data_IF_665665891416
#
_entry.id   IF_665665891416
#
_cell.length_a   1.000
_cell.length_b   1.000
_cell.length_c   1.000
_cell.angle_alpha   90.00
_cell.angle_beta   90.00
_cell.angle_gamma   90.00
#
_symmetry.space_group_name_H-M   'P 1'
#
loop_
_entity.id
_entity.type
_entity.pdbx_description
1 polymer ?
#
# COMPACT_ATOMS: atom_id res chain seq x y z
N UNK A 1 9.15 14.09 -0.72
CA UNK A 1 10.03 12.66 -0.19
C UNK A 1 9.46 12.28 1.10
N UNK A 2 10.52 13.14 2.01
CA UNK A 2 10.64 12.72 3.40
C UNK A 2 9.45 13.24 4.23
N UNK A 3 8.55 13.77 3.56
CA UNK A 3 7.32 13.42 4.93
C UNK A 3 6.48 12.30 3.85
N UNK A 4 6.16 12.69 3.25
CA UNK A 4 5.49 11.17 2.33
C UNK A 4 5.75 10.06 2.96
N UNK A 5 7.35 9.83 2.97
CA UNK A 5 7.71 8.46 3.75
C UNK A 5 7.56 8.38 4.83
N UNK A 6 7.55 9.11 5.85
CA UNK A 6 7.52 9.03 7.32
C UNK A 6 5.99 8.75 7.56
N UNK A 7 4.95 9.64 6.70
CA UNK A 7 3.01 9.53 6.56
C UNK A 7 2.87 7.71 6.08
N UNK A 8 3.67 7.79 5.03
CA UNK A 8 3.88 6.19 4.76
C UNK A 8 4.42 5.30 5.59
N UNK A 9 5.19 4.88 6.75
CA UNK A 9 5.71 4.16 7.77
C UNK A 9 4.73 4.48 8.32
N UNK A 10 3.76 5.50 8.91
CA UNK A 10 3.30 5.93 9.90
C UNK A 10 1.74 4.73 9.74
N UNK A 11 1.59 5.20 8.17
CA UNK A 11 0.42 3.96 8.00
C UNK A 11 0.20 2.74 7.93
N UNK A 12 1.73 2.80 7.78
CA UNK A 12 1.92 0.90 7.68
C UNK A 12 1.71 0.40 8.97
N UNK A 13 2.66 1.12 10.65
CA UNK A 13 2.35 0.78 11.57
C UNK A 13 0.87 0.82 11.61
N UNK A 14 -0.03 1.73 11.45
CA UNK A 14 -1.42 1.95 12.18
C UNK A 14 -2.16 1.16 11.43
N UNK A 15 -1.32 0.36 10.38
CA UNK A 15 -2.16 -0.46 9.63
C UNK A 15 -3.56 0.34 8.86
N UNK A 16 -3.21 1.34 9.08
CA UNK A 16 -3.99 2.06 7.92
C UNK A 16 -4.68 1.84 6.56
N UNK A 17 -4.75 0.97 6.15
CA UNK A 17 -5.69 0.56 4.68
C UNK A 17 -5.79 1.84 3.79
N UNK A 18 -6.99 2.42 4.18
CA UNK A 18 -7.38 3.71 2.97
C UNK A 18 -6.45 4.63 2.88
N UNK A 19 -5.53 4.88 4.22
CA UNK A 19 -4.47 5.70 3.83
C UNK A 19 -3.51 5.31 3.14
N UNK A 20 -2.97 4.33 2.91
CA UNK A 20 -1.93 3.39 2.47
C UNK A 20 -2.00 3.41 1.48
N UNK A 21 -3.36 3.33 0.75
CA UNK A 21 -3.82 3.74 -0.82
C UNK A 21 -4.15 4.94 -1.07
N UNK A 22 -4.03 5.76 -0.41
CA UNK A 22 -3.99 6.71 -0.91
C UNK A 22 -3.25 7.74 -0.80
N UNK A 23 -2.43 7.33 -0.14
CA UNK A 23 -0.37 7.90 0.04
C UNK A 23 0.46 7.21 -1.69
N UNK A 24 -0.18 6.16 -2.14
CA UNK A 24 -0.09 5.52 -2.87
C UNK A 24 -0.63 6.04 -4.50
N UNK A 25 -1.72 6.57 -4.04
CA UNK A 25 -2.14 7.14 -5.50
C UNK A 25 -1.83 8.67 -5.10
N UNK A 26 -1.52 9.14 -4.65
CA UNK A 26 -0.46 10.72 -4.59
C UNK A 26 0.38 10.23 -4.83
N UNK A 27 1.35 9.60 -4.90
CA UNK A 27 2.62 9.10 -5.56
C UNK A 27 3.43 9.29 -6.87
N UNK A 28 3.05 10.43 -7.02
CA UNK A 28 3.94 11.06 -8.85
C UNK A 28 5.18 10.19 -8.86
N UNK A 29 5.41 9.00 -9.38
CA UNK A 29 6.45 8.26 -9.53
C UNK A 29 6.74 8.73 -11.08
N UNK A 30 5.88 9.46 -11.69
CA UNK A 30 6.71 10.27 -12.85
C UNK A 30 7.79 11.09 -12.57
N UNK A 31 7.34 11.84 -11.92
CA UNK A 31 7.98 13.40 -11.38
C UNK A 31 9.26 12.53 -10.85
N UNK A 32 9.20 11.74 -9.66
CA UNK A 32 10.58 10.78 -8.93
C UNK A 32 10.84 10.55 -10.38
N UNK A 33 11.02 10.09 -11.64
CA UNK A 33 11.66 9.38 -12.18
C UNK A 33 12.25 10.35 -13.07
N UNK A 34 11.68 11.62 -13.26
CA UNK A 34 11.81 12.80 -13.86
C UNK A 34 13.42 13.60 -13.04
N UNK A 35 13.20 13.83 -11.86
CA UNK A 35 14.22 14.00 -10.95
C UNK A 35 15.63 13.23 -10.27
N UNK A 36 15.39 11.95 -10.61
CA UNK A 36 16.15 10.89 -10.14
C UNK A 36 16.86 10.71 -12.01
N UNK A 37 16.55 11.13 -12.78
CA UNK A 37 17.07 11.47 -14.42
C UNK A 37 17.83 11.95 -14.69
N UNK A 38 17.43 13.62 -14.03
CA UNK A 38 17.63 14.91 -13.96
C UNK A 38 19.37 14.73 -13.54
N UNK A 39 19.84 13.54 -12.33
CA UNK A 39 21.08 13.78 -11.31
C UNK A 39 21.49 12.87 -12.27
N UNK A 40 21.09 11.58 -13.27
CA UNK A 40 21.72 10.00 -14.15
C UNK A 40 21.38 10.79 -15.72
N UNK A 41 22.49 11.32 -16.17
CA UNK A 41 22.40 11.72 -17.80
C UNK A 41 22.48 10.48 -18.23
N UNK A 42 21.28 9.26 -18.41
CA UNK A 42 21.99 8.00 -19.46
C UNK A 42 20.15 7.38 -19.66
N UNK A 43 19.92 7.36 -20.80
CA UNK A 43 18.91 6.92 -20.73
C UNK A 43 18.22 5.42 -21.12
N UNK A 44 19.67 4.39 -20.95
CA UNK A 44 18.89 3.37 -20.36
C UNK A 44 18.54 3.23 -19.10
N UNK A 45 20.01 3.82 -18.12
CA UNK A 45 19.29 3.77 -16.52
C UNK A 45 17.97 4.41 -16.28
N UNK A 46 17.39 5.03 -17.04
CA UNK A 46 16.00 5.80 -17.03
C UNK A 46 15.15 4.62 -17.37
N UNK A 47 15.18 3.40 -17.79
CA UNK A 47 14.44 2.57 -18.27
C UNK A 47 14.01 2.16 -17.37
N UNK A 48 15.01 1.26 -17.10
CA UNK A 48 15.88 0.47 -16.06
C UNK A 48 14.68 0.91 -14.48
N UNK A 49 14.92 2.54 -14.21
CA UNK A 49 14.48 3.26 -13.34
C UNK A 49 12.80 2.83 -13.29
N UNK A 50 12.57 3.32 -14.96
CA UNK A 50 10.63 3.43 -14.60
C UNK A 50 10.38 1.77 -13.96
N UNK A 51 10.77 1.05 -14.75
CA UNK A 51 9.97 -0.52 -14.89
C UNK A 51 10.21 -1.16 -13.44
N UNK A 52 11.18 -0.71 -13.08
CA UNK A 52 11.71 -1.30 -11.23
C UNK A 52 10.68 -0.72 -10.53
N UNK A 53 10.34 0.80 -10.58
CA UNK A 53 9.04 1.48 -9.83
C UNK A 53 8.02 1.28 -10.16
N UNK A 54 7.57 1.22 -11.34
CA UNK A 54 6.16 0.06 -11.55
C UNK A 54 6.16 -1.14 -11.03
N UNK A 55 7.31 -1.72 -11.12
CA UNK A 55 7.41 -3.45 -10.47
C UNK A 55 7.04 -2.95 -8.56
N UNK A 56 7.51 -1.89 -8.38
CA UNK A 56 7.32 -1.73 -6.58
C UNK A 56 6.12 -1.16 -6.59
N UNK A 57 5.55 -0.19 -7.16
CA UNK A 57 4.55 0.05 -7.07
C UNK A 57 2.89 -0.97 -6.85
N UNK A 58 2.92 -1.80 -7.68
CA UNK A 58 2.28 -2.97 -8.08
C UNK A 58 2.64 -4.19 -7.05
N UNK A 59 3.82 -4.21 -6.54
CA UNK A 59 3.77 -4.78 -5.18
C UNK A 59 2.72 -4.27 -4.10
N UNK A 60 3.19 -3.32 -4.04
CA UNK A 60 2.89 -2.48 -2.39
C UNK A 60 1.28 -2.19 -2.67
N UNK A 61 0.55 -2.69 -3.88
CA UNK A 61 -0.49 -2.58 -3.98
C UNK A 61 -1.11 -3.98 -4.11
N UNK A 62 -1.00 -4.75 -4.42
CA UNK A 62 -0.83 -5.84 -4.33
C UNK A 62 -0.81 -6.31 -2.60
N UNK A 63 0.25 -6.11 -1.57
CA UNK A 63 0.20 -6.05 -0.51
C UNK A 63 -0.82 -5.51 0.64
N UNK A 64 -1.28 -4.22 -0.42
CA UNK A 64 -2.39 -3.94 0.48
C UNK A 64 -4.06 -4.74 -0.01
N UNK A 65 -3.79 -5.34 -0.98
CA UNK A 65 -4.97 -6.25 -1.39
C UNK A 65 -5.38 -7.15 -0.29
N UNK A 66 -4.34 -7.91 0.29
CA UNK A 66 -3.91 -9.20 0.72
C UNK A 66 -3.98 -8.61 2.49
N UNK A 67 -3.62 -7.30 2.81
CA UNK A 67 -4.09 -6.92 4.33
C UNK A 67 -5.65 -6.78 4.19
N UNK A 68 -6.12 -5.87 3.14
CA UNK A 68 -7.75 -5.94 3.21
C UNK A 68 -8.50 -7.39 3.16
N UNK A 69 -8.06 -8.44 2.56
CA UNK A 69 -8.46 -9.74 2.48
C UNK A 69 -8.60 -10.06 4.09
N UNK A 70 -6.93 -10.05 4.72
CA UNK A 70 -6.91 -10.77 5.61
C UNK A 70 -8.19 -10.11 7.06
N UNK A 71 -8.14 -8.51 7.00
CA UNK A 71 -9.35 -7.79 8.06
C UNK A 71 -10.77 -8.13 7.49
N UNK A 72 -11.18 -8.80 6.12
CA UNK A 72 -12.47 -8.91 6.37
C UNK A 72 -12.55 -10.25 6.64
N UNK A 73 -11.25 -11.13 6.59
CA UNK A 73 -11.66 -12.65 6.87
C UNK A 73 -11.82 -12.41 8.57
N UNK A 74 -11.21 -11.89 9.05
CA UNK A 74 -11.39 -11.53 10.73
C UNK A 74 -12.56 -11.52 11.03
N UNK A 75 -13.01 -10.20 10.49
CA UNK A 75 -14.56 -9.78 10.47
C UNK A 75 -15.35 -10.64 10.08
N UNK A 76 -15.34 -11.08 9.53
CA UNK A 76 -16.50 -12.46 9.04
C UNK A 76 -16.54 -13.21 10.34
N UNK A 77 -15.28 -13.78 10.92
CA UNK A 77 -15.03 -14.82 11.80
C UNK A 77 -15.62 -14.36 13.29
N UNK A 78 -15.25 -12.84 13.45
CA UNK A 78 -15.93 -12.31 14.90
C UNK A 78 -17.46 -12.36 14.26
N UNK A 79 -18.05 -12.36 13.02
CA UNK A 79 -19.88 -11.96 13.22
C UNK A 79 -19.63 -13.16 13.08
N UNK A 80 -19.61 -14.28 13.19
CA UNK A 80 -20.04 -15.61 12.93
C UNK A 80 -19.67 -16.42 14.53
N UNK A 81 -18.55 -15.72 15.42
CA UNK A 81 -18.66 -15.73 16.53
C UNK A 81 -20.04 -15.02 17.50
N UNK A 82 -20.26 -14.04 16.99
CA UNK A 82 -21.27 -13.30 17.24
C UNK A 82 -22.57 -13.82 17.46
N UNK A 83 -23.18 -14.39 16.18
CA UNK A 83 -24.23 -14.83 16.01
C UNK A 83 -24.26 -16.20 16.50
N UNK A 84 -22.99 -17.09 17.22
CA UNK A 84 -22.98 -18.24 17.42
C UNK A 84 -23.59 -18.04 19.21
N UNK A 85 -22.81 -16.98 19.86
CA UNK A 85 -22.98 -16.10 21.02
C UNK A 85 -24.83 -15.98 21.34
N UNK A 86 -25.42 -15.30 20.44
CA UNK A 86 -26.57 -14.90 20.28
C UNK A 86 -27.41 -16.42 20.57
N UNK A 87 -27.44 -17.36 19.96
CA UNK A 87 -28.10 -18.55 19.92
C UNK A 87 -27.72 -18.99 21.24
N UNK A 88 -26.58 -19.09 22.06
CA UNK A 88 -26.43 -19.93 23.62
C UNK A 88 -26.74 -18.76 24.49
N UNK A 89 -27.54 -17.83 24.10
CA UNK A 89 -28.13 -16.59 25.24
C UNK A 89 -30.08 -16.38 25.39
N UNK A 90 -30.33 -17.34 24.09
CA UNK A 90 -31.85 -17.56 24.08
C UNK A 90 -31.94 -19.01 24.45
#
# INVERSE_FOLDING_TARGET
MKQWLSDFKLALIQEDIDKLESLLNTLDLKKMLEDLARDFQSDELKDKLNDNLEQTRALLQEAIALMNAKKNSKACEIQKIQKALKYFKD
#
